data_IF_695985938132
#
_entry.id   IF_695985938132
#
_cell.length_a   1.000
_cell.length_b   1.000
_cell.length_c   1.000
_cell.angle_alpha   90.00
_cell.angle_beta   90.00
_cell.angle_gamma   90.00
#
_symmetry.space_group_name_H-M   'P 1'
#
loop_
_entity.id
_entity.type
_entity.pdbx_description
1 polymer ?
#
# COMPACT_ATOMS: atom_id res chain seq x y z
N UNK A 1 -3.75 -21.35 7.56
CA UNK A 1 -3.43 -20.37 6.27
C UNK A 1 -2.40 -19.10 6.24
N UNK A 2 -1.49 -19.17 5.22
CA UNK A 2 -0.86 -18.08 4.78
C UNK A 2 -1.57 -16.69 4.94
N UNK A 3 -0.23 -15.30 5.77
CA UNK A 3 -1.01 -14.59 5.48
C UNK A 3 -1.41 -13.97 4.13
N UNK A 4 -0.10 -13.75 3.45
CA UNK A 4 -0.46 -13.76 1.65
C UNK A 4 -1.39 -14.22 1.13
N UNK A 5 -1.78 -15.37 1.47
CA UNK A 5 -3.66 -16.22 0.96
C UNK A 5 -4.60 -14.93 1.51
N UNK A 6 -4.42 -14.74 2.50
CA UNK A 6 -5.37 -14.22 2.80
C UNK A 6 -5.84 -12.49 2.50
N UNK A 7 -4.64 -11.91 2.14
CA UNK A 7 -4.76 -10.79 1.78
C UNK A 7 -5.02 -11.22 0.02
N UNK A 8 -5.02 -11.96 -0.57
CA UNK A 8 -5.44 -12.47 -1.91
C UNK A 8 -6.68 -12.50 -1.92
N UNK A 9 -7.22 -13.00 -1.27
CA UNK A 9 -9.05 -12.91 -1.17
C UNK A 9 -9.30 -11.46 -0.40
N UNK A 10 -8.58 -10.25 -0.26
CA UNK A 10 -8.88 -9.07 -0.25
C UNK A 10 -9.23 -8.69 -1.82
N UNK A 11 -7.74 -8.46 -1.76
CA UNK A 11 -7.00 -7.17 -2.78
C UNK A 11 -6.71 -8.40 -4.49
N UNK A 12 -7.02 -9.48 -4.40
CA UNK A 12 -6.91 -10.60 -5.34
C UNK A 12 -5.78 -11.08 -5.69
N UNK A 13 -5.59 -12.07 -6.17
CA UNK A 13 -4.15 -12.45 -6.65
C UNK A 13 -2.86 -11.74 -6.99
N UNK A 14 -3.27 -11.45 -8.04
CA UNK A 14 -2.20 -9.94 -8.77
C UNK A 14 -1.52 -9.23 -8.04
N UNK A 15 -2.60 -8.71 -6.32
CA UNK A 15 -1.98 -7.40 -6.50
C UNK A 15 -1.35 -7.89 -5.04
N UNK A 16 -1.28 -9.06 -4.55
CA UNK A 16 -0.38 -9.33 -3.04
C UNK A 16 1.33 -9.78 -3.88
N UNK A 17 2.05 -8.80 -3.78
CA UNK A 17 3.38 -8.82 -4.13
C UNK A 17 4.61 -9.42 -2.77
N UNK A 18 5.59 -9.96 -3.19
CA UNK A 18 6.75 -10.81 -2.44
C UNK A 18 7.92 -11.06 -2.52
N UNK A 19 9.13 -10.86 -2.02
CA UNK A 19 10.25 -11.21 -3.09
C UNK A 19 10.85 -10.02 -4.09
N UNK A 20 11.17 -10.85 -5.29
CA UNK A 20 11.71 -10.08 -5.77
C UNK A 20 10.65 -9.30 -6.96
N UNK A 21 9.41 -9.52 -6.78
CA UNK A 21 8.10 -8.63 -7.08
C UNK A 21 8.09 -7.25 -6.22
N UNK A 22 8.29 -7.56 -4.94
CA UNK A 22 8.48 -6.09 -3.87
C UNK A 22 9.79 -5.24 -4.19
N UNK A 23 10.25 -5.42 -4.96
CA UNK A 23 11.79 -4.82 -4.89
C UNK A 23 11.48 -3.70 -4.91
N UNK A 24 10.80 -2.77 -5.46
CA UNK A 24 10.30 -1.59 -5.61
C UNK A 24 10.06 -0.61 -4.98
N UNK A 25 9.16 -2.07 -3.75
CA UNK A 25 8.70 -1.48 -2.41
C UNK A 25 9.48 -1.65 -1.23
N UNK A 26 10.93 -1.77 -1.20
CA UNK A 26 11.75 -2.50 -0.14
C UNK A 26 13.57 -1.67 -0.29
N UNK A 27 13.27 -0.51 -0.75
CA UNK A 27 13.88 0.59 -0.48
C UNK A 27 13.03 2.07 -0.54
N UNK A 28 13.73 3.51 0.36
CA UNK A 28 13.66 4.68 -0.31
C UNK A 28 13.84 5.23 -1.40
N UNK A 29 13.46 6.28 -2.17
CA UNK A 29 13.98 6.95 -2.86
C UNK A 29 15.08 6.89 -3.22
N UNK A 30 16.42 7.71 -2.26
CA UNK A 30 17.47 7.80 -2.34
C UNK A 30 18.74 6.53 -2.32
N UNK A 31 17.85 5.18 -2.21
CA UNK A 31 18.27 3.91 -1.80
C UNK A 31 19.22 3.97 -0.56
N UNK A 32 18.96 5.00 0.31
CA UNK A 32 19.66 4.50 1.78
C UNK A 32 18.86 3.77 2.68
N UNK A 33 17.71 3.46 2.45
CA UNK A 33 17.30 2.34 3.32
C UNK A 33 17.02 1.23 2.76
N UNK A 34 17.19 0.08 3.44
CA UNK A 34 16.48 -1.26 2.69
C UNK A 34 15.77 -2.08 3.55
N UNK A 35 14.78 -2.68 3.20
CA UNK A 35 13.72 -3.48 4.52
C UNK A 35 13.28 -4.72 3.23
N UNK A 36 12.85 -5.68 4.03
CA UNK A 36 12.10 -7.14 3.57
C UNK A 36 10.36 -6.81 4.11
N UNK A 37 9.78 -6.10 3.44
CA UNK A 37 8.52 -6.20 3.42
C UNK A 37 7.42 -7.90 3.68
N UNK A 38 6.94 -7.72 4.63
CA UNK A 38 6.43 -9.31 4.99
C UNK A 38 5.46 -9.38 3.64
N UNK A 39 4.26 -8.72 2.75
CA UNK A 39 3.67 -8.75 2.08
C UNK A 39 3.52 -6.85 1.43
N UNK A 40 3.35 -6.87 0.04
CA UNK A 40 2.95 -5.58 -0.34
C UNK A 40 1.80 -5.98 -0.97
N UNK A 41 0.57 -5.23 -0.57
CA UNK A 41 -0.49 -5.09 -0.57
C UNK A 41 -1.02 -3.81 -1.64
N UNK A 42 -1.73 -3.94 -2.86
CA UNK A 42 -2.16 -2.88 -3.90
C UNK A 42 -3.68 -2.58 -3.98
N UNK A 43 -4.22 -2.45 -2.86
CA UNK A 43 -5.58 -2.38 -2.82
C UNK A 43 -6.39 -1.31 -4.37
N UNK A 44 -7.65 -1.46 -4.31
CA UNK A 44 -8.33 -0.79 -5.25
C UNK A 44 -9.38 -0.17 -5.21
N UNK A 45 -9.66 -0.09 -3.92
CA UNK A 45 -11.36 1.01 -3.20
C UNK A 45 -10.63 1.00 -1.70
N UNK A 46 -11.34 1.71 -1.22
CA UNK A 46 -11.69 2.02 0.63
C UNK A 46 -12.07 0.81 1.05
N UNK A 47 -12.58 -0.19 0.59
CA UNK A 47 -13.25 -1.37 1.22
C UNK A 47 -12.05 -2.49 1.20
N UNK A 48 -11.21 -2.58 -0.08
CA UNK A 48 -10.47 -3.45 0.09
C UNK A 48 -9.23 -2.75 1.15
N UNK A 49 -8.78 -1.63 1.35
CA UNK A 49 -7.91 -1.20 2.40
C UNK A 49 -8.69 -1.44 3.73
N UNK A 50 -9.99 -0.87 3.88
CA UNK A 50 -10.79 -1.26 5.17
C UNK A 50 -10.07 -2.44 6.03
N UNK A 51 -10.64 -3.51 4.93
CA UNK A 51 -10.54 -5.02 5.29
C UNK A 51 -9.28 -5.52 5.40
N UNK A 52 -8.15 -5.03 5.02
CA UNK A 52 -6.68 -5.43 4.61
C UNK A 52 -5.99 -4.62 6.38
N UNK A 53 -5.85 -3.45 6.88
CA UNK A 53 -6.17 -2.91 7.83
C UNK A 53 -6.82 -3.64 8.90
N UNK A 54 -8.12 -3.93 8.81
CA UNK A 54 -8.94 -4.73 9.61
C UNK A 54 -8.29 -6.22 10.05
N UNK A 55 -7.84 -7.37 9.04
CA UNK A 55 -6.90 -7.77 8.58
C UNK A 55 -6.15 -7.88 9.84
N UNK A 56 -4.67 -6.76 9.58
CA UNK A 56 -3.58 -6.47 9.99
C UNK A 56 -3.76 -6.57 11.74
N UNK A 57 -4.79 -5.54 11.96
CA UNK A 57 -5.04 -5.50 13.56
C UNK A 57 -5.26 -6.96 14.03
N UNK A 58 -6.47 -7.15 13.90
CA UNK A 58 -6.63 -9.18 13.61
C UNK A 58 -5.16 -9.87 14.06
N UNK A 59 -4.35 -9.83 13.06
CA UNK A 59 -2.78 -10.64 13.45
C UNK A 59 -2.15 -9.91 14.16
N UNK A 60 -2.01 -8.76 14.65
CA UNK A 60 -0.87 -7.99 15.32
C UNK A 60 0.17 -7.39 14.17
N UNK A 61 -0.05 -7.56 12.76
CA UNK A 61 0.47 -7.17 12.04
C UNK A 61 1.12 -5.12 11.65
N UNK A 62 1.65 -5.22 11.67
CA UNK A 62 2.38 -3.44 11.31
C UNK A 62 2.00 -3.75 9.87
N UNK A 63 1.63 -2.19 9.88
CA UNK A 63 1.10 -1.28 8.26
C UNK A 63 2.15 -0.16 7.98
N UNK A 64 2.52 0.05 6.75
CA UNK A 64 3.01 0.78 6.04
C UNK A 64 2.70 1.37 4.88
N UNK A 65 1.68 2.50 5.04
CA UNK A 65 1.16 3.28 3.68
C UNK A 65 2.57 3.61 3.01
N UNK A 66 1.82 3.30 1.66
CA UNK A 66 2.94 4.04 0.85
C UNK A 66 2.24 4.37 -0.38
N UNK A 67 2.72 5.86 -0.72
CA UNK A 67 2.07 6.44 -2.32
C UNK A 67 3.10 6.15 -3.35
N UNK A 68 4.08 7.51 -3.68
CA UNK A 68 4.86 7.41 -4.70
C UNK A 68 5.89 7.19 -4.09
N UNK A 69 6.44 6.32 -2.92
CA UNK A 69 7.93 6.18 -2.38
C UNK A 69 8.45 7.39 -2.35
N UNK A 70 8.15 8.76 -2.73
CA UNK A 70 9.69 9.70 -2.97
C UNK A 70 9.84 10.62 -1.58
N UNK A 71 9.30 10.22 -0.23
CA UNK A 71 9.60 10.34 0.98
C UNK A 71 11.57 10.30 1.31
N UNK A 72 12.01 11.53 2.20
CA UNK A 72 13.04 11.14 2.27
C UNK A 72 13.62 11.54 3.78
N UNK A 73 12.84 11.31 4.71
CA UNK A 73 13.11 10.90 6.12
C UNK A 73 13.17 9.73 6.56
N UNK A 74 12.96 8.22 5.67
CA UNK A 74 13.04 7.21 6.10
C UNK A 74 11.50 6.84 6.76
N UNK A 75 10.38 7.57 6.58
CA UNK A 75 9.23 7.61 7.17
C UNK A 75 8.32 6.47 6.18
N UNK A 76 8.67 5.70 5.36
CA UNK A 76 8.46 4.39 4.60
C UNK A 76 9.25 3.12 4.64
N UNK A 77 10.06 3.36 5.57
CA UNK A 77 10.86 2.08 6.52
C UNK A 77 10.12 0.75 6.86
N UNK A 78 9.73 -0.50 6.05
CA UNK A 78 8.48 -1.28 6.20
C UNK A 78 8.89 -2.89 6.34
N UNK A 79 10.19 -2.78 7.21
CA UNK A 79 10.81 -4.26 7.91
C UNK A 79 9.73 -4.94 8.16
N UNK A 80 9.35 -6.59 7.84
CA UNK A 80 8.56 -7.12 8.15
C UNK A 80 7.16 -6.64 8.29
N UNK A 81 6.46 -5.72 7.93
CA UNK A 81 5.62 -5.17 7.80
C UNK A 81 4.71 -5.42 6.42
N UNK A 82 3.40 -4.99 6.21
CA UNK A 82 2.42 -4.80 5.57
C UNK A 82 2.79 -3.57 4.83
N UNK A 83 3.14 -3.43 3.42
CA UNK A 83 3.16 -2.46 2.84
C UNK A 83 1.94 -2.15 1.82
N UNK A 84 1.08 -0.91 1.93
CA UNK A 84 -0.06 -0.79 1.24
C UNK A 84 -0.01 0.01 0.82
N UNK A 85 0.45 -0.08 -0.88
CA UNK A 85 0.51 0.60 -2.08
C UNK A 85 -0.95 1.72 -2.62
N UNK A 86 -0.96 2.42 -2.69
CA UNK A 86 -2.21 3.06 -2.95
C UNK A 86 -1.96 3.32 -4.48
N UNK A 87 -1.02 3.22 -5.39
CA UNK A 87 -0.96 3.80 -6.53
C UNK A 87 -2.02 3.00 -7.49
N UNK A 88 -3.04 1.89 -7.42
CA UNK A 88 -4.05 1.58 -8.07
C UNK A 88 -5.34 2.69 -7.10
N UNK A 89 -5.29 3.59 -7.02
CA UNK A 89 -6.33 4.69 -6.13
C UNK A 89 -6.34 5.80 -7.26
N UNK A 90 -5.89 5.96 -8.11
CA UNK A 90 -5.40 7.02 -8.99
C UNK A 90 -7.03 7.80 -9.31
N UNK A 91 -8.07 7.40 -9.09
CA UNK A 91 -9.18 8.26 -10.13
C UNK A 91 -9.22 9.64 -9.63
N UNK A 92 -9.45 10.66 -10.57
CA UNK A 92 -10.34 11.46 -10.36
C UNK A 92 -11.84 11.73 -9.96
N UNK A 93 -12.58 11.54 -9.09
CA UNK A 93 -13.73 11.75 -8.61
C UNK A 93 -14.83 12.54 -9.34
N UNK A 94 -14.34 13.79 -9.33
CA UNK A 94 -15.02 14.94 -9.16
C UNK A 94 -14.23 16.41 -9.05
N UNK A 95 -14.29 17.27 -10.66
CA UNK A 95 -14.04 18.01 -10.32
C UNK A 95 -14.81 19.31 -10.51
N UNK A 96 -15.03 20.38 -9.16
CA UNK A 96 -16.15 21.48 -9.34
C UNK A 96 -15.17 22.53 -9.42
N UNK A 97 -15.37 23.38 -10.91
CA UNK A 97 -14.25 24.28 -11.23
C UNK A 97 -14.91 25.62 -10.69
N UNK A 98 -16.41 25.97 -10.50
CA UNK A 98 -16.57 27.20 -9.87
C UNK A 98 -16.42 27.31 -8.25
N UNK A 99 -16.10 26.07 -7.88
CA UNK A 99 -15.51 25.49 -6.11
C UNK A 99 -14.52 25.89 -5.90
N UNK A 100 -13.26 25.60 -7.15
CA UNK A 100 -11.51 25.31 -7.53
C UNK A 100 -11.53 24.34 -6.11
N UNK A 101 -12.29 22.82 -6.75
CA UNK A 101 -12.38 21.50 -5.79
C UNK A 101 -11.95 20.52 -6.88
N UNK A 102 -11.30 19.55 -6.24
CA UNK A 102 -10.89 18.64 -6.81
C UNK A 102 -11.11 17.21 -6.16
N UNK A 103 -11.70 16.23 -6.02
CA UNK A 103 -12.60 14.94 -5.17
C UNK A 103 -11.26 14.27 -6.12
N UNK A 104 -10.03 13.42 -5.52
CA UNK A 104 -9.20 12.26 -5.82
C UNK A 104 -9.12 11.23 -4.73
N UNK A 105 -8.97 10.03 -5.29
CA UNK A 105 -8.08 9.23 -4.64
C UNK A 105 -6.39 9.24 -4.11
N UNK A 106 -6.25 8.59 -3.28
CA UNK A 106 -5.37 8.94 -2.71
C UNK A 106 -3.73 8.58 -3.69
N UNK A 107 -4.00 8.19 -4.84
CA UNK A 107 -2.51 7.40 -5.08
C UNK A 107 -2.57 8.52 -6.59
#
# INVERSE_FOLDING_TARGET
MDIRDHLREIVGQTHVLNGDDAERYSTDWLKQYHWTPLAVVRPSSTDEVARVVAFADQNKLSIVPMGGNTGLTGATRAEDCIVISLERMSKIREIRKDAKIAIVEAG
#
